data_IF_807866220815
#
_entry.id   IF_807866220815
#
_cell.length_a   1.000
_cell.length_b   1.000
_cell.length_c   1.000
_cell.angle_alpha   90.00
_cell.angle_beta   90.00
_cell.angle_gamma   90.00
#
_symmetry.space_group_name_H-M   'P 1'
#
loop_
_entity.id
_entity.type
_entity.pdbx_description
1 polymer ?
#
# COMPACT_ATOMS: atom_id res chain seq x y z
N UNK A 1 13.55 12.12 -3.85
CA UNK A 1 11.85 12.79 -4.44
C UNK A 1 11.56 14.71 -5.29
N UNK A 2 11.48 15.01 -4.07
CA UNK A 2 11.00 16.35 -4.91
C UNK A 2 12.15 16.98 -5.51
N UNK A 3 13.66 16.68 -5.08
CA UNK A 3 14.50 17.30 -6.02
C UNK A 3 14.54 16.17 -7.40
N UNK A 4 14.14 15.71 -7.36
CA UNK A 4 14.30 14.69 -8.64
C UNK A 4 12.63 14.86 -9.74
N UNK A 5 12.25 15.50 -9.28
CA UNK A 5 10.97 16.08 -9.80
C UNK A 5 9.74 15.62 -9.47
N UNK A 6 9.55 14.49 -8.09
CA UNK A 6 8.17 13.73 -7.70
C UNK A 6 7.47 15.28 -6.84
N UNK A 7 6.78 15.39 -7.35
CA UNK A 7 5.65 16.34 -6.55
C UNK A 7 4.60 15.59 -5.71
N UNK A 8 4.31 14.28 -6.00
CA UNK A 8 3.30 13.52 -5.03
C UNK A 8 3.53 13.14 -3.82
N UNK A 9 4.37 13.71 -2.99
CA UNK A 9 4.41 13.75 -1.45
C UNK A 9 4.26 15.25 -0.86
N UNK A 10 3.82 14.87 0.32
CA UNK A 10 4.24 16.53 1.25
C UNK A 10 5.71 16.87 1.20
N UNK A 11 5.68 18.55 1.10
CA UNK A 11 6.55 19.20 1.18
C UNK A 11 6.79 19.37 3.15
N UNK A 12 7.97 18.86 3.44
CA UNK A 12 8.19 19.26 4.67
C UNK A 12 8.85 20.55 5.19
N UNK A 13 7.67 21.26 5.97
CA UNK A 13 8.31 22.63 6.05
C UNK A 13 9.53 22.51 8.13
N UNK A 14 9.19 21.71 8.33
CA UNK A 14 9.76 21.56 9.69
C UNK A 14 9.50 20.37 11.02
N UNK A 15 10.50 20.30 11.88
CA UNK A 15 9.71 19.79 12.98
C UNK A 15 9.49 20.50 14.06
N UNK A 16 8.80 20.38 14.79
CA UNK A 16 8.23 21.79 16.18
C UNK A 16 8.87 21.20 17.35
N UNK A 17 9.22 21.96 18.10
CA UNK A 17 9.88 21.24 19.40
C UNK A 17 8.86 20.66 20.26
N UNK A 18 8.31 19.86 20.07
CA UNK A 18 7.38 18.86 20.99
C UNK A 18 7.80 17.57 20.02
N UNK A 19 8.39 17.49 18.45
CA UNK A 19 8.69 16.71 17.79
C UNK A 19 8.05 16.18 16.16
N UNK A 20 7.13 17.22 16.78
CA UNK A 20 5.65 17.37 15.21
C UNK A 20 6.51 17.64 13.88
N UNK A 21 6.20 17.12 13.29
CA UNK A 21 6.40 17.12 11.58
C UNK A 21 5.51 18.17 11.20
N UNK A 22 5.89 19.47 10.83
CA UNK A 22 5.61 19.60 9.73
C UNK A 22 5.32 20.19 8.93
N UNK A 23 3.99 20.28 7.41
CA UNK A 23 4.37 19.75 6.48
C UNK A 23 3.37 20.53 5.14
N UNK A 24 3.93 21.02 4.35
CA UNK A 24 2.60 21.63 3.51
C UNK A 24 1.45 21.28 3.15
N UNK A 25 0.36 21.43 3.51
CA UNK A 25 -1.07 21.24 3.06
C UNK A 25 -1.02 20.92 1.16
N UNK A 26 -1.87 19.39 0.90
CA UNK A 26 -1.93 19.07 -0.11
C UNK A 26 -3.55 19.51 -0.36
N UNK A 27 -3.97 19.88 -0.74
CA UNK A 27 -5.64 20.43 -1.20
C UNK A 27 -6.05 19.07 -2.46
N UNK A 28 -7.19 18.30 -1.61
CA UNK A 28 -7.78 17.04 -2.19
C UNK A 28 -8.55 16.39 -1.40
N UNK A 29 -9.36 15.05 -1.59
CA UNK A 29 -10.17 14.29 -0.94
C UNK A 29 -8.84 13.00 -0.52
N UNK A 30 -9.12 13.19 0.48
CA UNK A 30 -8.37 11.55 1.41
C UNK A 30 -10.30 10.13 1.34
N UNK A 31 -9.96 9.24 0.93
CA UNK A 31 -11.33 7.98 1.35
C UNK A 31 -10.59 7.75 2.37
N UNK A 32 -12.08 7.65 3.64
CA UNK A 32 -11.91 7.05 4.75
C UNK A 32 -12.98 5.53 4.34
N UNK A 33 -12.85 4.75 5.38
CA UNK A 33 -14.02 3.55 5.55
C UNK A 33 -15.33 4.07 5.70
N UNK A 34 -16.58 3.82 5.92
CA UNK A 34 -16.69 3.14 4.78
C UNK A 34 -16.03 3.78 3.47
N UNK A 35 -15.70 3.57 2.19
CA UNK A 35 -14.66 3.95 1.03
C UNK A 35 -16.18 4.12 0.35
N UNK A 36 -16.19 5.56 -0.08
CA UNK A 36 -17.04 5.94 -1.52
C UNK A 36 -16.16 5.32 -2.80
N UNK A 37 -17.75 5.29 -3.18
CA UNK A 37 -17.95 4.36 -4.87
C UNK A 37 -16.41 5.13 -5.55
N UNK A 38 -16.64 6.09 -5.95
CA UNK A 38 -15.94 7.06 -6.52
C UNK A 38 -14.08 7.02 -6.42
N UNK A 39 -13.60 6.58 -5.03
CA UNK A 39 -12.07 6.12 -4.80
C UNK A 39 -11.76 4.56 -5.20
N UNK A 40 -12.66 3.90 -5.58
CA UNK A 40 -13.02 2.61 -6.17
C UNK A 40 -12.79 2.75 -7.63
N UNK A 41 -13.26 3.54 -8.50
CA UNK A 41 -13.10 3.13 -9.87
C UNK A 41 -11.79 2.65 -10.45
N UNK A 42 -11.62 2.45 -11.55
CA UNK A 42 -10.44 1.81 -12.28
C UNK A 42 -9.65 3.12 -12.24
N UNK A 43 -10.03 4.37 -12.82
CA UNK A 43 -9.32 5.37 -13.01
C UNK A 43 -8.34 5.97 -11.88
N UNK A 44 -9.26 5.79 -10.43
CA UNK A 44 -8.38 6.10 -9.03
C UNK A 44 -7.53 5.30 -8.85
N UNK A 45 -7.87 3.91 -9.33
CA UNK A 45 -6.90 2.17 -8.84
C UNK A 45 -5.92 2.82 -9.94
N UNK A 46 -5.79 3.16 -11.38
CA UNK A 46 -4.48 3.08 -12.17
C UNK A 46 -3.83 4.29 -11.72
N UNK A 47 -4.51 5.75 -11.30
CA UNK A 47 -3.59 6.65 -11.23
C UNK A 47 -2.53 6.93 -10.30
N UNK A 48 -3.32 5.62 -8.94
CA UNK A 48 -2.32 5.32 -7.90
C UNK A 48 -1.22 4.57 -7.96
N UNK A 49 -1.55 3.54 -8.87
CA UNK A 49 -0.20 2.98 -9.70
C UNK A 49 0.86 3.60 -10.42
N UNK A 50 0.47 4.67 -11.16
CA UNK A 50 1.45 5.53 -11.67
C UNK A 50 2.04 6.49 -10.80
N UNK A 51 1.25 7.18 -9.93
CA UNK A 51 1.98 7.90 -9.05
C UNK A 51 2.84 7.03 -8.02
N UNK A 52 2.74 5.67 -7.36
CA UNK A 52 3.83 4.37 -6.87
C UNK A 52 5.00 4.81 -7.85
N UNK A 53 4.55 4.48 -9.28
CA UNK A 53 5.72 4.66 -10.32
C UNK A 53 6.29 5.53 -10.25
N UNK A 54 6.00 7.04 -10.01
CA UNK A 54 6.49 7.95 -9.70
C UNK A 54 7.72 8.19 -8.64
N UNK A 55 7.04 7.63 -7.37
CA UNK A 55 7.87 7.84 -6.47
C UNK A 55 8.53 7.20 -6.41
N UNK A 56 8.72 5.31 -7.31
CA UNK A 56 9.98 4.48 -7.65
C UNK A 56 11.42 5.64 -8.47
N UNK A 57 10.59 5.74 -9.28
CA UNK A 57 11.43 7.05 -10.41
C UNK A 57 12.22 7.54 -9.98
N UNK A 58 11.48 8.28 -9.03
CA UNK A 58 12.25 9.46 -8.50
C UNK A 58 13.02 9.35 -7.50
N UNK A 59 13.15 7.74 -6.64
CA UNK A 59 13.94 7.34 -5.54
C UNK A 59 15.20 6.76 -6.09
N UNK A 60 15.07 6.52 -7.22
CA UNK A 60 16.07 5.71 -7.88
C UNK A 60 17.87 6.41 -7.99
N UNK A 61 17.62 7.86 -7.79
CA UNK A 61 18.81 9.07 -7.94
C UNK A 61 19.34 8.77 -5.84
N UNK A 62 18.43 8.18 -5.29
CA UNK A 62 18.22 8.52 -3.77
C UNK A 62 19.39 7.94 -3.30
N UNK A 63 20.53 7.88 -2.43
CA UNK A 63 21.26 6.60 -1.76
C UNK A 63 20.65 6.65 0.12
N UNK A 64 20.52 5.35 0.32
CA UNK A 64 19.76 5.47 1.17
C UNK A 64 20.16 5.11 2.45
N UNK A 65 21.67 4.26 1.96
CA UNK A 65 22.64 4.31 2.81
C UNK A 65 23.08 5.08 4.37
N UNK A 66 23.08 4.41 5.39
CA UNK A 66 23.52 5.38 6.39
C UNK A 66 22.59 6.41 7.59
N UNK A 67 21.46 5.83 6.83
CA UNK A 67 20.34 6.32 6.97
C UNK A 67 19.38 5.12 8.21
N UNK A 68 18.47 5.61 8.87
CA UNK A 68 17.52 4.79 10.30
C UNK A 68 16.48 5.17 9.38
N UNK A 69 15.80 4.05 9.07
CA UNK A 69 14.59 3.19 8.70
C UNK A 69 13.23 2.78 9.56
N UNK A 70 12.00 2.88 9.25
CA UNK A 70 11.51 1.83 10.04
C UNK A 70 11.37 0.72 9.12
N UNK A 71 11.07 -0.78 10.09
CA UNK A 71 11.35 -1.64 8.88
C UNK A 71 10.37 -2.69 9.51
N UNK A 72 9.21 -1.91 9.90
CA UNK A 72 7.98 -2.89 10.47
C UNK A 72 6.94 -3.47 9.33
N UNK A 73 6.81 -2.55 7.85
CA UNK A 73 6.58 -3.19 7.15
C UNK A 73 7.55 -3.35 5.57
N UNK A 74 8.74 -3.27 5.90
CA UNK A 74 9.70 -2.72 5.24
C UNK A 74 9.73 -4.30 4.49
N UNK A 75 10.26 -4.19 2.69
CA UNK A 75 10.74 -5.47 1.97
C UNK A 75 11.59 -6.41 2.91
N UNK A 76 10.92 -7.97 3.04
CA UNK A 76 11.75 -8.44 3.68
C UNK A 76 13.04 -9.13 2.99
N UNK A 77 13.14 -8.78 2.01
CA UNK A 77 14.39 -9.08 0.96
C UNK A 77 15.53 -7.97 0.48
N UNK A 78 14.85 -6.98 1.24
CA UNK A 78 15.41 -5.56 1.03
C UNK A 78 15.59 -5.06 -0.19
N UNK A 79 16.48 -4.06 -0.37
CA UNK A 79 16.78 -3.15 -2.41
C UNK A 79 17.51 -1.69 -1.53
N UNK A 80 17.42 -1.35 -2.71
CA UNK A 80 18.00 0.03 -2.85
C UNK A 80 17.08 0.72 -3.40
N UNK A 81 16.12 1.20 -3.34
CA UNK A 81 14.53 1.90 -3.74
C UNK A 81 13.58 2.26 -2.80
N UNK A 82 13.67 3.06 -2.22
CA UNK A 82 13.46 4.07 -1.11
C UNK A 82 11.48 3.69 -1.62
N UNK A 83 10.99 2.74 -1.29
CA UNK A 83 9.86 2.46 -0.94
C UNK A 83 9.16 3.01 0.07
N UNK A 84 7.65 2.91 -0.07
CA UNK A 84 6.42 3.67 0.68
C UNK A 84 5.85 2.63 2.03
N UNK A 85 5.68 0.91 1.91
CA UNK A 85 5.61 0.21 2.16
C UNK A 85 3.68 0.03 2.73
N UNK A 86 3.01 1.26 2.72
CA UNK A 86 1.66 1.33 3.31
C UNK A 86 0.89 1.99 1.83
N UNK A 87 0.83 1.70 1.36
CA UNK A 87 -0.06 2.21 0.00
C UNK A 87 -1.33 1.93 0.35
N UNK A 88 -2.00 2.27 1.11
CA UNK A 88 -3.52 2.37 1.13
C UNK A 88 -4.53 3.51 0.86
N UNK A 89 -6.03 3.61 0.37
CA UNK A 89 -6.62 4.31 -0.01
C UNK A 89 -6.40 5.61 0.94
N UNK A 90 -6.63 5.93 2.11
CA UNK A 90 -6.23 6.47 3.25
C UNK A 90 -5.10 7.47 3.18
N UNK A 91 -3.90 6.68 2.67
CA UNK A 91 -2.49 7.51 2.47
C UNK A 91 -2.37 8.02 1.01
N UNK A 92 -3.85 7.98 0.33
CA UNK A 92 -3.53 8.92 -1.34
C UNK A 92 -4.37 9.76 -1.08
N UNK A 93 -4.03 11.22 -1.68
CA UNK A 93 -4.55 12.22 -1.44
C UNK A 93 -5.49 12.35 -3.12
N UNK A 94 -6.67 12.33 -3.20
CA UNK A 94 -7.33 12.45 -5.09
C UNK A 94 -7.74 14.08 -5.13
N UNK A 95 -7.62 14.16 -6.39
CA UNK A 95 -8.19 15.46 -7.19
C UNK A 95 -8.88 14.85 -8.22
N UNK A 96 -10.35 15.49 -8.51
CA UNK A 96 -11.27 15.21 -9.55
C UNK A 96 -11.65 13.13 -9.81
N UNK A 97 -11.47 12.73 -8.77
CA UNK A 97 -11.02 11.03 -8.59
C UNK A 97 -9.85 10.12 -9.00
N UNK A 98 -8.20 11.32 -9.46
CA UNK A 98 -7.52 11.22 -9.65
C UNK A 98 -6.08 11.44 -8.47
N UNK A 99 -5.36 10.38 -8.17
CA UNK A 99 -4.33 10.24 -7.03
C UNK A 99 -3.45 11.60 -7.32
N UNK A 100 -3.15 12.61 -6.63
CA UNK A 100 -2.00 13.57 -6.54
C UNK A 100 -1.07 13.29 -5.16
N UNK A 101 -1.31 12.63 -4.52
CA UNK A 101 0.07 12.20 -3.51
C UNK A 101 -0.16 11.21 -2.82
N UNK A 102 1.15 11.03 -2.39
CA UNK A 102 1.20 9.64 -1.20
C UNK A 102 1.52 10.54 0.29
N UNK A 103 0.39 10.05 1.24
CA UNK A 103 1.13 10.06 2.39
C UNK A 103 1.19 9.58 3.50
N UNK A 104 1.98 9.67 5.00
CA UNK A 104 2.24 9.04 5.52
C UNK A 104 3.39 8.16 5.25
N UNK A 105 4.53 8.70 5.27
CA UNK A 105 6.12 7.51 4.56
C UNK A 105 6.67 7.32 6.10
N UNK A 106 5.62 6.80 6.93
CA UNK A 106 6.78 6.54 8.38
C UNK A 106 7.22 4.95 8.26
N UNK A 107 6.60 4.23 7.37
CA UNK A 107 7.22 2.66 6.97
C UNK A 107 7.79 3.02 5.87
N UNK A 108 8.38 4.29 5.02
CA UNK A 108 9.38 4.28 3.93
C UNK A 108 10.38 3.63 4.53
N UNK A 109 10.91 3.00 3.48
CA UNK A 109 12.20 2.29 3.64
C UNK A 109 12.90 1.51 2.63
N UNK A 110 13.84 1.25 2.28
CA UNK A 110 14.80 0.12 1.08
C UNK A 110 13.99 -0.81 0.95
N UNK A 111 13.60 -1.40 -0.43
CA UNK A 111 12.86 -2.40 -0.68
C UNK A 111 13.54 -2.32 -2.55
N UNK A 112 12.55 -3.72 -2.79
CA UNK A 112 12.20 -4.34 -4.30
C UNK A 112 11.03 -3.50 -4.51
N UNK A 113 10.79 -2.12 -5.71
CA UNK A 113 9.05 -1.81 -6.34
C UNK A 113 8.34 -2.60 -6.75
N UNK A 114 8.42 -4.22 -6.68
CA UNK A 114 7.57 -4.82 -6.69
C UNK A 114 7.05 -4.83 -5.46
N UNK A 115 7.75 -5.45 -4.44
CA UNK A 115 6.82 -5.43 -3.06
C UNK A 115 6.14 -4.59 -2.39
N UNK A 116 6.41 -3.20 -3.23
CA UNK A 116 5.80 -1.87 -2.75
C UNK A 116 4.36 -1.68 -3.66
N UNK A 117 4.41 -2.35 -4.97
CA UNK A 117 3.58 -2.98 -6.22
C UNK A 117 2.66 -3.57 -5.36
N UNK A 118 2.97 -4.78 -4.63
CA UNK A 118 2.56 -5.98 -3.80
C UNK A 118 1.51 -5.46 -2.36
N UNK A 119 2.29 -4.40 -1.80
CA UNK A 119 1.27 -3.39 -0.54
C UNK A 119 0.64 -3.08 -1.46
N UNK A 120 0.45 -1.84 -2.10
CA UNK A 120 -0.49 -1.39 -2.54
C UNK A 120 -1.60 -1.98 -3.67
N UNK A 121 -1.22 -3.66 -4.26
CA UNK A 121 -2.54 -4.19 -4.83
C UNK A 121 -3.23 -5.09 -3.34
N UNK A 122 -2.41 -5.92 -2.25
CA UNK A 122 -2.99 -5.63 -1.14
C UNK A 122 -4.48 -4.92 -0.19
N UNK A 123 -4.17 -3.64 -0.57
CA UNK A 123 -4.85 -2.77 -0.23
C UNK A 123 -5.90 -2.29 -0.91
N UNK A 124 -5.51 -2.01 -2.18
CA UNK A 124 -5.81 -0.98 -3.20
C UNK A 124 -7.18 -2.05 -4.16
N UNK A 125 -6.59 -3.34 -4.32
CA UNK A 125 -7.39 -3.96 -5.01
C UNK A 125 -8.53 -4.76 -4.06
N UNK A 126 -8.38 -4.26 -3.25
CA UNK A 126 -8.55 -5.38 -1.95
C UNK A 126 -8.68 -6.77 -2.02
N UNK A 127 -7.33 -7.73 -1.80
CA UNK A 127 -7.13 -8.99 -1.98
C UNK A 127 -7.65 -9.44 -0.28
N UNK A 128 -8.92 -9.70 -0.21
CA UNK A 128 -9.41 -10.11 0.75
C UNK A 128 -10.60 -10.89 0.64
N UNK A 129 -11.17 -11.09 1.69
CA UNK A 129 -12.50 -11.81 1.69
C UNK A 129 -13.82 -11.13 1.89
N UNK A 130 -14.80 -11.55 0.96
CA UNK A 130 -16.27 -10.64 0.66
C UNK A 130 -16.63 -9.82 2.12
N UNK A 131 -16.61 -10.42 3.14
CA UNK A 131 -16.93 -10.48 4.66
C UNK A 131 -16.96 -9.18 5.05
N UNK A 132 -15.30 -9.46 5.00
CA UNK A 132 -14.56 -8.03 5.59
C UNK A 132 -14.45 -6.82 4.77
N UNK A 133 -14.51 -7.10 3.04
CA UNK A 133 -14.23 -5.72 2.14
C UNK A 133 -15.59 -4.93 2.48
N UNK A 134 -16.84 -5.88 2.71
CA UNK A 134 -17.94 -5.55 2.79
C UNK A 134 -18.43 -4.03 4.12
N UNK A 135 -17.23 -4.99 5.11
CA UNK A 135 -17.23 -3.89 6.09
C UNK A 135 -16.75 -2.16 6.20
N UNK A 136 -15.68 -2.25 4.95
CA UNK A 136 -14.89 -1.38 4.45
C UNK A 136 -15.73 -0.46 3.63
N UNK A 137 -17.07 -1.12 3.20
CA UNK A 137 -17.69 -0.04 1.78
C UNK A 137 -17.19 -0.67 0.43
N UNK A 138 -16.08 -1.78 0.54
CA UNK A 138 -15.64 -1.67 -0.83
C UNK A 138 -16.57 -2.72 -1.68
N UNK A 139 -17.36 -2.49 -2.86
CA UNK A 139 -17.98 -2.50 -3.87
C UNK A 139 -17.45 -3.99 -4.38
N UNK A 140 -18.81 -4.93 -4.84
CA UNK A 140 -18.10 -5.75 -5.73
C UNK A 140 -17.32 -5.51 -7.06
N UNK A 141 -16.16 -6.08 -7.45
CA UNK A 141 -15.74 -6.17 -8.83
C UNK A 141 -14.72 -6.99 -8.91
N UNK A 142 -14.25 -7.02 -10.14
CA UNK A 142 -13.48 -8.22 -10.44
C UNK A 142 -11.48 -8.12 -10.07
N UNK A 143 -11.29 -9.00 -9.16
CA UNK A 143 -10.29 -8.34 -8.05
C UNK A 143 -9.04 -8.97 -8.97
N UNK A 144 -8.49 -10.15 -9.76
CA UNK A 144 -7.98 -10.20 -10.89
C UNK A 144 -7.53 -9.44 -11.85
N UNK A 145 -8.71 -8.68 -12.19
CA UNK A 145 -8.70 -7.93 -13.64
C UNK A 145 -8.32 -6.65 -12.85
N UNK A 146 -8.09 -6.24 -11.90
CA UNK A 146 -7.95 -4.88 -11.36
C UNK A 146 -6.76 -5.21 -10.93
N UNK A 147 -6.10 -6.25 -10.25
CA UNK A 147 -4.60 -6.61 -10.39
C UNK A 147 -4.06 -6.27 -11.71
N UNK A 148 -4.53 -6.99 -13.02
CA UNK A 148 -4.09 -6.86 -13.84
C UNK A 148 -3.59 -5.31 -14.56
N UNK A 149 -4.89 -4.67 -14.20
CA UNK A 149 -4.70 -2.89 -14.32
C UNK A 149 -3.83 -2.44 -13.44
N UNK A 150 -3.55 -2.53 -11.82
CA UNK A 150 -2.28 -2.14 -11.31
C UNK A 150 -1.19 -2.08 -12.19
N UNK A 151 -0.86 -3.31 -12.58
CA UNK A 151 0.38 -4.48 -13.05
C UNK A 151 1.15 -3.31 -14.42
N UNK A 152 -0.43 -3.09 -15.53
CA UNK A 152 -0.34 -2.38 -16.38
C UNK A 152 0.05 -1.06 -16.43
N UNK A 153 -0.88 -0.24 -15.84
CA UNK A 153 -0.69 1.32 -15.13
C UNK A 153 0.52 1.70 -14.55
N UNK A 154 1.27 0.20 -13.45
CA UNK A 154 2.77 0.86 -13.41
C UNK A 154 3.80 0.64 -14.55
N UNK A 155 3.00 -0.22 -15.28
CA UNK A 155 4.71 -0.68 -16.17
C UNK A 155 5.01 -1.71 -15.91
N UNK A 156 4.67 -2.72 -15.32
CA UNK A 156 5.43 -3.95 -14.72
C UNK A 156 6.09 -5.09 -16.13
N UNK A 157 6.69 -5.06 -16.37
CA UNK A 157 6.99 -6.71 -17.06
C UNK A 157 6.71 -7.57 -17.04
N UNK A 158 7.06 -8.75 -17.78
CA UNK A 158 6.60 -9.94 -18.02
C UNK A 158 7.36 -10.23 -16.90
N UNK A 159 8.79 -10.14 -16.19
CA UNK A 159 9.40 -10.79 -15.37
C UNK A 159 8.83 -10.67 -14.04
N UNK A 160 8.47 -8.96 -14.13
CA UNK A 160 7.71 -9.04 -12.26
C UNK A 160 6.29 -8.86 -12.09
N UNK A 161 5.39 -9.44 -13.89
CA UNK A 161 4.36 -9.98 -13.25
C UNK A 161 4.24 -11.50 -12.70
N UNK A 162 5.44 -11.80 -13.33
CA UNK A 162 5.53 -13.75 -12.78
C UNK A 162 6.19 -13.87 -11.19
N UNK A 163 7.13 -12.63 -10.51
CA UNK A 163 7.29 -12.47 -9.70
C UNK A 163 6.13 -11.78 -8.61
N UNK A 164 4.88 -11.31 -8.90
CA UNK A 164 4.09 -10.66 -8.22
C UNK A 164 3.26 -10.98 -7.09
N UNK A 165 3.04 -12.30 -7.34
CA UNK A 165 2.56 -12.76 -6.34
C UNK A 165 3.03 -13.34 -5.14
N UNK A 166 3.75 -13.91 -5.49
CA UNK A 166 5.14 -13.90 -4.36
C UNK A 166 5.48 -12.56 -3.39
N UNK A 167 5.53 -11.44 -3.69
CA UNK A 167 5.48 -10.59 -3.11
C UNK A 167 4.37 -10.10 -2.53
N UNK A 168 3.40 -10.43 -3.13
CA UNK A 168 1.88 -10.55 -2.48
C UNK A 168 1.62 -11.61 -0.84
N UNK A 169 2.44 -12.13 -1.11
CA UNK A 169 2.38 -13.49 0.09
C UNK A 169 3.53 -12.68 0.59
N UNK A 170 4.91 -12.37 0.66
CA UNK A 170 5.37 -11.81 1.23
C UNK A 170 4.64 -10.58 2.27
N UNK A 171 4.48 -9.68 1.54
CA UNK A 171 3.59 -8.90 2.15
C UNK A 171 1.56 -8.76 2.46
N UNK A 172 1.25 -9.79 2.71
CA UNK A 172 0.19 -10.46 3.46
C UNK A 172 1.12 -10.98 4.89
N UNK A 173 2.30 -11.31 4.67
CA UNK A 173 3.09 -12.23 6.03
C UNK A 173 3.50 -10.88 6.94
N UNK A 174 4.11 -10.03 6.04
CA UNK A 174 5.14 -9.07 6.76
C UNK A 174 3.79 -8.44 7.39
N UNK A 175 2.65 -7.66 7.22
CA UNK A 175 1.75 -7.04 7.63
C UNK A 175 0.85 -7.43 8.92
N UNK A 176 1.14 -9.36 8.70
CA UNK A 176 0.45 -10.12 9.76
C UNK A 176 1.06 -9.69 11.00
N UNK A 177 2.68 -10.28 10.83
CA UNK A 177 3.37 -10.17 11.77
C UNK A 177 3.88 -8.79 12.55
N UNK A 178 3.26 -7.74 12.03
CA UNK A 178 3.30 -6.10 11.99
C UNK A 178 2.69 -6.32 12.91
N UNK A 179 0.82 -6.47 12.83
CA UNK A 179 0.12 -6.57 13.59
C UNK A 179 0.59 -6.87 14.60
N UNK A 180 0.80 -8.94 14.58
CA UNK A 180 0.51 -9.18 15.15
C UNK A 180 1.86 -9.06 16.99
N UNK A 181 2.80 -7.87 16.17
CA UNK A 181 3.88 -8.11 17.30
C UNK A 181 3.06 -6.54 18.11
N UNK A 182 2.55 -5.87 17.46
CA UNK A 182 2.02 -4.45 18.09
C UNK A 182 0.73 -4.98 19.19
N UNK A 183 0.13 -5.70 18.63
CA UNK A 183 -1.16 -6.42 19.78
C UNK A 183 -0.20 -7.21 21.02
N UNK A 184 0.65 -7.71 20.78
CA UNK A 184 1.28 -8.25 22.00
C UNK A 184 2.59 -7.26 22.35
N UNK A 185 2.67 -6.49 21.75
CA UNK A 185 3.25 -4.91 22.92
C UNK A 185 2.17 -4.20 23.33
N UNK A 186 1.09 -4.32 23.62
CA UNK A 186 -0.54 -4.01 24.00
C UNK A 186 -0.28 -2.55 23.49
N UNK A 187 0.07 -2.61 22.16
CA UNK A 187 -0.37 -0.79 21.69
C UNK A 187 -1.70 -0.79 21.75
N UNK A 188 -1.83 0.47 22.06
CA UNK A 188 -3.50 0.70 22.61
C UNK A 188 -4.82 0.51 21.22
N UNK A 189 -3.62 0.97 20.19
CA UNK A 189 -4.57 1.35 18.52
C UNK A 189 -4.98 -0.07 18.09
N UNK A 190 -3.70 -0.88 18.20
CA UNK A 190 -3.20 -1.53 17.24
C UNK A 190 -4.32 -2.94 17.94
N UNK A 191 -4.56 -2.81 19.48
CA UNK A 191 -5.34 -3.95 20.06
C UNK A 191 -6.68 -3.45 20.02
N UNK A 192 -7.20 -2.27 20.08
CA UNK A 192 -8.58 -1.83 19.93
C UNK A 192 -8.78 -2.17 17.89
N UNK A 193 -7.56 -1.92 17.17
CA UNK A 193 -8.15 -2.59 15.88
C UNK A 193 -8.34 -3.60 15.95
N UNK A 194 -7.43 -4.79 16.87
CA UNK A 194 -7.36 -6.36 16.68
C UNK A 194 -8.49 -6.52 17.18
N UNK A 195 -8.93 -6.37 18.18
CA UNK A 195 -11.05 -6.53 18.67
C UNK A 195 -11.86 -6.06 17.84
N UNK A 196 -12.06 -5.18 17.12
CA UNK A 196 -12.85 -4.47 16.29
C UNK A 196 -13.02 -5.47 14.97
N UNK A 197 -12.14 -6.28 14.86
CA UNK A 197 -11.40 -6.80 13.34
C UNK A 197 -11.68 -8.11 13.73
N UNK A 198 -12.34 -8.74 14.52
CA UNK A 198 -12.18 -10.03 14.87
C UNK A 198 -10.72 -11.53 15.09
N UNK A 199 -9.75 -10.42 15.09
CA UNK A 199 -8.66 -10.34 15.80
C UNK A 199 -8.28 -11.50 15.06
N UNK A 200 -7.68 -12.48 15.51
CA UNK A 200 -6.68 -13.62 14.29
C UNK A 200 -7.28 -14.05 13.11
N UNK A 201 -8.54 -14.63 13.43
CA UNK A 201 -9.57 -14.99 12.57
C UNK A 201 -9.72 -14.08 11.13
N UNK A 202 -9.57 -12.75 11.61
CA UNK A 202 -9.57 -11.85 10.33
C UNK A 202 -8.43 -12.39 8.98
N UNK A 203 -7.58 -12.36 9.71
CA UNK A 203 -6.37 -12.83 9.03
C UNK A 203 -6.67 -14.49 8.61
N UNK A 204 -6.76 -15.00 9.43
CA UNK A 204 -6.99 -16.90 8.84
C UNK A 204 -8.35 -17.01 7.74
N UNK A 205 -9.57 -15.81 7.79
CA UNK A 205 -9.92 -15.90 6.78
C UNK A 205 -9.87 -14.82 5.66
N UNK A 206 -8.65 -14.48 5.18
CA UNK A 206 -7.97 -13.32 4.29
C UNK A 206 -6.89 -14.64 4.09
N UNK A 207 -6.43 -15.26 4.71
CA UNK A 207 -5.43 -16.05 4.04
C UNK A 207 -5.81 -17.60 3.26
N UNK A 208 -7.23 -17.90 3.96
CA UNK A 208 -8.21 -18.58 3.49
C UNK A 208 -8.57 -18.45 1.88
N UNK A 209 -8.87 -17.17 1.61
CA UNK A 209 -9.46 -16.94 0.72
C UNK A 209 -8.43 -16.81 -0.13
N UNK A 210 -7.48 -16.00 0.02
CA UNK A 210 -6.24 -16.43 -1.06
C UNK A 210 -5.71 -17.51 -1.74
N UNK A 211 -5.39 -18.63 -0.83
CA UNK A 211 -5.19 -19.67 -0.94
C UNK A 211 -6.33 -20.41 -2.08
N UNK A 212 -7.90 -20.17 -1.83
CA UNK A 212 -8.88 -20.44 -2.33
C UNK A 212 -8.39 -19.52 -3.91
N UNK A 213 -8.36 -18.70 -3.80
CA UNK A 213 -8.50 -17.60 -5.30
C UNK A 213 -7.03 -17.39 -5.88
N UNK A 214 -6.14 -17.61 -5.41
CA UNK A 214 -4.40 -17.33 -5.75
C UNK A 214 -4.46 -17.88 -7.45
N UNK A 215 -4.79 -18.68 -7.88
CA UNK A 215 -5.36 -19.29 -9.26
C UNK A 215 -5.52 -18.49 -10.61
N UNK A 216 -6.83 -18.09 -9.90
CA UNK A 216 -7.24 -16.34 -10.78
C UNK A 216 -6.18 -15.16 -10.72
N UNK A 217 -5.70 -14.76 -9.72
CA UNK A 217 -4.84 -13.87 -10.06
C UNK A 217 -3.77 -14.48 -10.76
N UNK A 218 -3.02 -15.24 -10.67
CA UNK A 218 -1.95 -16.35 -11.68
C UNK A 218 -2.56 -16.43 -12.99
N UNK A 219 -3.62 -16.61 -13.23
CA UNK A 219 -4.01 -16.57 -14.86
C UNK A 219 -4.58 -15.20 -14.92
N UNK A 220 -4.64 -14.49 -14.47
CA UNK A 220 -4.63 -12.11 -14.92
C UNK A 220 -3.62 -12.28 -15.10
N UNK A 221 -2.28 -12.52 -14.85
CA UNK A 221 -1.15 -12.40 -14.61
C UNK A 221 -0.31 -12.34 -15.85
N UNK A 222 -0.82 -13.67 -16.52
CA UNK A 222 -0.41 -14.35 -17.71
C UNK A 222 0.31 -13.44 -18.99
#
# INVERSE_FOLDING_TARGET
>A
MRRAGFEGAPEPVGIDGDGRERLVFIDGEVPIPPYPEWSQSDSALASTAELLRGLHDAAKGFDPRDLMWNDGLADPEGGVIVCHNDVCLENVVFRDGVAVALLDFEFAAPGRPIYDLACLARLCVPIDNDFDRARLGWQPADRPARLRLVVDAYGLDREGRTELLAAVEDALTCAEEFIGSRVEAGDPNFVEMWNRTDGAERYHRRRRWWNDNHHQFAAALR
#
